data_IF_001669703449
#
_entry.id   IF_001669703449
#
_cell.length_a   1.000
_cell.length_b   1.000
_cell.length_c   1.000
_cell.angle_alpha   90.00
_cell.angle_beta   90.00
_cell.angle_gamma   90.00
#
_symmetry.space_group_name_H-M   'P 1'
#
loop_
_entity.id
_entity.type
_entity.pdbx_description
1 polymer ?
#
# COMPACT_ATOMS: atom_id res chain seq x y z
N UNK A 1 -2.35 24.81 1.64
CA UNK A 1 -1.84 23.42 1.55
C UNK A 1 -1.24 23.19 0.38
N UNK A 2 0.07 23.30 -0.03
CA UNK A 2 0.67 23.13 -0.97
C UNK A 2 1.46 22.37 -1.14
N UNK A 3 0.50 20.74 -2.39
CA UNK A 3 1.45 19.77 -2.19
C UNK A 3 1.84 19.83 -3.51
N UNK A 4 3.68 19.93 -2.52
CA UNK A 4 4.10 19.67 -3.80
C UNK A 4 4.19 17.44 -4.26
N UNK A 5 3.69 17.97 -5.24
CA UNK A 5 4.13 16.48 -6.42
C UNK A 5 5.58 16.51 -6.56
N UNK A 6 6.17 15.56 -6.25
CA UNK A 6 7.31 15.44 -6.58
C UNK A 6 7.49 15.80 -7.92
N UNK A 7 8.19 16.47 -8.35
CA UNK A 7 8.35 17.34 -9.72
C UNK A 7 8.70 16.50 -10.31
N UNK A 8 7.76 15.33 -11.02
CA UNK A 8 8.30 14.65 -11.38
C UNK A 8 8.15 14.82 -13.52
N UNK A 9 9.47 14.78 -13.79
CA UNK A 9 9.52 15.16 -15.37
C UNK A 9 8.71 14.35 -16.88
N UNK A 10 8.62 13.15 -15.98
CA UNK A 10 7.85 11.83 -16.99
C UNK A 10 7.26 10.79 -15.87
N UNK A 11 5.93 10.61 -16.24
CA UNK A 11 5.78 9.49 -16.08
C UNK A 11 5.35 8.37 -16.60
N UNK A 12 5.52 7.10 -16.56
CA UNK A 12 4.90 5.80 -17.64
C UNK A 12 4.49 5.08 -16.45
N UNK A 13 2.94 4.66 -16.85
CA UNK A 13 2.37 3.36 -16.52
C UNK A 13 2.06 2.34 -17.89
N UNK A 14 2.68 2.66 -19.16
CA UNK A 14 2.77 1.52 -20.01
C UNK A 14 3.94 0.75 -20.10
N UNK A 15 4.16 -0.45 -19.12
CA UNK A 15 4.73 -1.36 -18.58
C UNK A 15 5.16 -2.21 -19.86
N UNK A 16 4.13 -2.04 -20.90
CA UNK A 16 5.19 -2.93 -21.98
C UNK A 16 6.08 -2.80 -22.57
N UNK A 17 6.70 -1.46 -22.43
CA UNK A 17 7.95 -1.04 -23.01
C UNK A 17 9.50 -1.44 -22.10
N UNK A 18 10.45 -1.55 -22.83
CA UNK A 18 11.42 -1.95 -22.11
C UNK A 18 11.74 -0.78 -21.17
N UNK A 19 12.31 -0.17 -20.39
CA UNK A 19 12.97 1.04 -19.46
C UNK A 19 14.48 0.54 -19.64
N UNK A 20 14.75 -0.49 -19.33
CA UNK A 20 16.36 -0.98 -19.04
C UNK A 20 17.19 -1.40 -20.02
N UNK A 21 18.42 -0.77 -20.36
CA UNK A 21 19.26 -1.02 -21.19
C UNK A 21 19.59 -2.65 -21.21
N UNK A 22 19.50 -3.46 -22.19
CA UNK A 22 19.99 -4.83 -21.91
C UNK A 22 21.28 -5.48 -21.75
N UNK A 23 22.00 -4.39 -21.97
CA UNK A 23 23.51 -4.20 -22.46
C UNK A 23 23.92 -4.07 -21.34
N UNK A 24 23.25 -3.45 -20.25
CA UNK A 24 23.66 -2.65 -18.84
C UNK A 24 23.69 -3.21 -17.12
N UNK A 25 24.39 -2.69 -17.20
CA UNK A 25 24.22 -3.31 -15.06
C UNK A 25 23.75 -2.48 -14.28
N UNK A 26 23.02 -2.68 -13.77
CA UNK A 26 22.30 -1.78 -12.92
C UNK A 26 22.55 -2.03 -11.08
N UNK A 27 22.27 -0.77 -10.25
CA UNK A 27 22.59 -1.34 -8.69
C UNK A 27 21.04 -0.78 -8.77
N UNK A 28 20.40 -1.71 -8.10
CA UNK A 28 19.16 -1.91 -7.18
C UNK A 28 19.27 -0.60 -5.44
N UNK A 29 18.14 0.04 -5.11
CA UNK A 29 18.18 0.52 -4.63
C UNK A 29 16.27 0.90 -3.63
N UNK A 30 16.21 0.42 -2.26
CA UNK A 30 14.90 0.58 -1.69
C UNK A 30 14.60 1.80 -1.38
N UNK A 31 13.67 2.64 -1.92
CA UNK A 31 13.61 3.85 -1.76
C UNK A 31 12.59 3.82 -0.41
N UNK A 32 12.26 5.13 0.53
CA UNK A 32 11.26 5.43 1.25
C UNK A 32 11.22 7.21 1.37
N UNK A 33 10.12 7.64 1.58
CA UNK A 33 9.75 8.72 1.71
C UNK A 33 8.68 9.15 2.33
N UNK A 34 8.44 10.02 3.42
CA UNK A 34 6.93 10.11 4.25
C UNK A 34 6.27 10.38 3.16
N UNK A 35 4.91 9.92 3.53
CA UNK A 35 3.73 9.46 2.31
C UNK A 35 3.11 11.23 2.53
N UNK A 36 3.60 11.94 3.24
CA UNK A 36 3.37 13.39 3.01
C UNK A 36 4.47 14.62 3.08
N UNK A 37 4.25 15.84 2.17
CA UNK A 37 5.25 16.83 1.98
C UNK A 37 5.37 17.60 3.21
N UNK A 38 4.51 18.20 4.00
CA UNK A 38 4.08 19.58 4.84
C UNK A 38 4.07 18.84 6.35
N UNK A 39 3.17 19.64 7.45
CA UNK A 39 3.29 19.26 8.89
C UNK A 39 2.19 17.68 8.64
N UNK A 40 1.90 17.28 8.09
CA UNK A 40 1.01 16.45 7.86
C UNK A 40 2.42 14.95 7.75
N UNK A 41 3.56 15.23 6.95
CA UNK A 41 4.63 14.91 6.64
C UNK A 41 5.88 15.09 7.63
N UNK A 42 5.80 15.62 9.00
CA UNK A 42 6.04 15.37 9.49
C UNK A 42 5.45 14.65 10.61
N UNK A 43 4.61 14.67 10.59
CA UNK A 43 3.27 14.07 11.68
C UNK A 43 4.23 12.23 11.04
N UNK A 44 3.80 11.71 9.56
CA UNK A 44 3.77 10.59 9.14
C UNK A 44 5.16 10.02 9.59
N UNK A 45 5.89 10.70 9.03
CA UNK A 45 7.80 10.70 9.60
C UNK A 45 7.96 10.07 11.02
N UNK A 46 7.39 10.78 11.45
CA UNK A 46 7.70 10.35 13.51
C UNK A 46 6.69 9.42 14.07
N UNK A 47 5.54 8.65 13.30
CA UNK A 47 4.65 7.36 13.11
C UNK A 47 5.33 6.75 12.02
N UNK A 48 6.38 6.76 11.55
CA UNK A 48 6.92 5.50 10.41
C UNK A 48 6.04 5.14 9.03
N UNK A 49 5.08 5.98 9.24
CA UNK A 49 4.70 5.93 7.55
C UNK A 49 5.52 6.51 6.28
N UNK A 50 5.63 5.84 5.80
CA UNK A 50 6.24 5.98 4.08
C UNK A 50 5.65 5.42 3.10
N UNK A 51 5.53 6.37 2.17
CA UNK A 51 5.92 5.60 0.83
C UNK A 51 6.89 4.92 0.34
N UNK A 52 6.71 3.70 -0.20
CA UNK A 52 7.69 3.02 -0.57
C UNK A 52 8.23 2.65 -2.43
N UNK A 53 9.35 2.40 -2.82
CA UNK A 53 9.24 2.18 -4.28
C UNK A 53 10.78 1.27 -4.42
N UNK A 54 10.86 0.73 -5.89
CA UNK A 54 12.46 0.73 -5.95
C UNK A 54 12.97 1.09 -6.55
N UNK A 55 14.15 1.76 -6.35
CA UNK A 55 14.93 2.49 -7.91
C UNK A 55 16.31 1.39 -8.28
N UNK A 56 16.48 2.21 -9.52
CA UNK A 56 17.38 1.53 -10.08
C UNK A 56 18.81 2.24 -11.00
N UNK A 57 19.30 2.75 -10.22
CA UNK A 57 20.46 3.06 -11.15
C UNK A 57 21.54 2.57 -12.30
N UNK A 58 21.93 3.09 -13.37
CA UNK A 58 22.86 2.68 -14.47
C UNK A 58 24.20 2.72 -13.98
N UNK A 59 25.07 1.58 -13.58
CA UNK A 59 25.90 1.65 -13.03
C UNK A 59 27.53 2.04 -14.12
N UNK A 60 27.04 1.72 -15.73
CA UNK A 60 27.27 1.71 -17.03
C UNK A 60 27.33 3.01 -17.70
N UNK A 61 26.12 3.59 -17.24
CA UNK A 61 26.03 5.42 -17.95
C UNK A 61 27.07 6.04 -17.00
N UNK A 62 27.32 6.91 -17.61
CA UNK A 62 28.22 8.05 -17.28
C UNK A 62 27.60 8.91 -16.43
N UNK A 63 26.21 9.30 -17.07
CA UNK A 63 25.59 10.12 -16.62
C UNK A 63 24.24 9.34 -15.53
N UNK A 64 24.55 8.30 -14.89
CA UNK A 64 24.36 7.76 -13.97
C UNK A 64 22.32 7.51 -13.84
N UNK A 65 21.83 7.22 -15.20
CA UNK A 65 20.30 7.15 -15.15
C UNK A 65 19.85 6.37 -14.47
N UNK A 66 18.74 6.94 -14.27
CA UNK A 66 18.33 6.03 -12.80
C UNK A 66 16.70 5.97 -13.46
N UNK A 67 15.64 4.81 -12.81
CA UNK A 67 14.15 4.50 -12.78
C UNK A 67 13.83 4.69 -11.38
N UNK A 68 12.97 4.92 -11.30
CA UNK A 68 11.82 4.44 -9.78
C UNK A 68 10.44 3.44 -10.45
N UNK A 69 10.37 2.55 -9.92
CA UNK A 69 9.24 1.70 -9.89
C UNK A 69 8.71 1.67 -8.62
N UNK A 70 7.34 2.65 -8.72
CA UNK A 70 6.31 2.59 -7.13
C UNK A 70 5.01 2.36 -7.79
N UNK A 71 3.98 1.56 -6.56
CA UNK A 71 3.12 0.99 -6.57
C UNK A 71 1.89 2.70 -5.87
N UNK A 72 1.32 3.28 -6.68
CA UNK A 72 0.93 5.06 -5.82
C UNK A 72 -0.64 4.70 -6.82
N UNK A 73 -0.84 5.99 -6.52
CA UNK A 73 -2.67 6.62 -7.12
C UNK A 73 -2.07 6.43 -8.19
N UNK A 74 -2.95 6.78 -9.27
CA UNK A 74 -3.24 6.86 -10.57
C UNK A 74 -2.94 8.26 -11.17
N UNK A 75 -1.87 8.77 -11.75
CA UNK A 75 -1.69 10.07 -12.37
C UNK A 75 -3.18 10.89 -12.55
N UNK A 76 -3.65 12.20 -11.98
CA UNK A 76 -4.22 13.02 -12.08
C UNK A 76 -5.59 12.95 -10.38
N UNK A 77 -4.98 12.14 -9.64
CA UNK A 77 -6.06 12.06 -8.44
C UNK A 77 -5.29 13.00 -7.34
N UNK A 78 -6.16 13.58 -6.09
CA UNK A 78 -5.32 14.15 -5.23
C UNK A 78 -5.83 13.54 -3.82
N UNK A 79 -5.11 12.47 -3.23
CA UNK A 79 -5.07 11.53 -2.75
C UNK A 79 -5.60 12.85 -1.39
N UNK A 80 -6.28 11.90 -0.16
CA UNK A 80 -6.74 12.56 0.67
C UNK A 80 -6.50 11.37 1.80
N UNK A 81 -6.36 11.97 2.96
CA UNK A 81 -6.30 10.51 3.84
C UNK A 81 -7.35 9.63 4.31
N UNK A 82 -8.39 10.45 4.03
CA UNK A 82 -9.64 9.68 4.06
C UNK A 82 -10.03 8.49 3.23
N UNK A 83 -9.35 8.90 1.97
CA UNK A 83 -9.79 8.39 1.08
C UNK A 83 -9.01 6.60 0.76
N UNK A 84 -8.26 6.14 2.41
CA UNK A 84 -7.73 5.28 2.42
C UNK A 84 -8.65 4.32 3.24
N UNK A 85 -9.68 5.12 3.79
CA UNK A 85 -9.82 4.75 5.40
C UNK A 85 -11.96 4.07 4.61
N UNK A 86 -12.67 4.34 3.84
CA UNK A 86 -13.62 4.53 3.12
C UNK A 86 -13.91 4.72 1.96
N UNK A 87 -15.15 3.83 1.86
CA UNK A 87 -15.91 3.68 -0.18
C UNK A 87 -16.53 5.23 -0.24
N UNK A 88 -16.84 5.64 -1.77
CA UNK A 88 -18.10 6.07 -1.74
C UNK A 88 -19.24 5.22 -2.12
N UNK A 89 -20.51 5.83 -1.24
CA UNK A 89 -21.69 4.99 -1.71
C UNK A 89 -22.28 5.78 -2.56
N UNK A 90 -22.84 4.85 -3.57
CA UNK A 90 -24.09 5.07 -4.36
C UNK A 90 -25.34 4.33 -4.51
N UNK A 91 -26.42 4.83 -4.83
CA UNK A 91 -27.21 3.96 -4.78
C UNK A 91 -28.06 3.57 -6.28
N UNK A 92 -27.78 2.12 -6.45
CA UNK A 92 -28.02 1.93 -7.97
C UNK A 92 -29.16 1.36 -7.80
N UNK A 93 -29.89 2.35 -8.87
CA UNK A 93 -31.51 2.16 -8.77
C UNK A 93 -32.12 0.49 -9.79
N UNK A 94 -30.91 0.00 -10.30
CA UNK A 94 -31.09 -0.90 -11.30
C UNK A 94 -31.12 -2.42 -10.20
N UNK A 95 -30.22 -2.50 -9.55
CA UNK A 95 -30.17 -3.74 -8.38
C UNK A 95 -30.81 -3.45 -7.23
N UNK A 96 -30.95 -1.88 -6.79
CA UNK A 96 -31.77 -1.36 -5.46
C UNK A 96 -30.85 -2.25 -4.70
N UNK A 97 -29.63 -2.06 -4.23
CA UNK A 97 -28.73 -1.69 -3.54
C UNK A 97 -27.12 -0.61 -3.61
N UNK A 98 -26.74 -0.90 -3.01
CA UNK A 98 -25.23 0.17 -3.00
C UNK A 98 -24.54 -0.09 -3.82
N UNK A 99 -23.68 0.55 -4.50
CA UNK A 99 -22.31 0.13 -5.48
C UNK A 99 -21.50 1.44 -4.13
N UNK A 100 -20.26 0.22 -3.53
CA UNK A 100 -18.85 0.53 -3.36
C UNK A 100 -18.00 0.81 -3.57
N UNK A 101 -17.57 2.36 -4.11
CA UNK A 101 -16.87 2.81 -5.17
C UNK A 101 -15.43 3.26 -4.65
N UNK A 102 -14.11 2.47 -4.23
CA UNK A 102 -13.27 3.12 -3.97
C UNK A 102 -12.98 3.95 -4.76
N UNK A 103 -12.01 5.16 -4.61
CA UNK A 103 -11.44 6.24 -5.33
C UNK A 103 -9.89 6.17 -5.61
N UNK A 104 -9.33 5.09 -4.82
CA UNK A 104 -7.99 4.82 -4.52
C UNK A 104 -7.48 3.89 -5.56
N UNK A 105 -7.66 4.14 -7.02
CA UNK A 105 -7.30 3.47 -7.85
C UNK A 105 -5.78 4.31 -8.28
N UNK A 106 -5.21 3.12 -8.72
CA UNK A 106 -3.47 2.55 -8.26
C UNK A 106 -3.07 1.82 -9.58
N UNK A 107 -1.89 2.48 -9.79
CA UNK A 107 -0.99 1.66 -10.66
C UNK A 107 0.61 1.55 -10.22
N UNK A 108 0.88 1.03 -10.54
CA UNK A 108 2.44 0.63 -10.90
C UNK A 108 3.04 1.94 -12.03
N UNK A 109 3.45 3.06 -11.79
CA UNK A 109 4.61 4.01 -12.04
C UNK A 109 5.71 3.72 -11.95
N UNK A 110 6.09 4.30 -13.87
CA UNK A 110 7.49 4.06 -13.17
C UNK A 110 8.44 6.12 -13.95
N UNK A 111 9.17 6.16 -13.15
CA UNK A 111 10.00 7.46 -13.69
C UNK A 111 10.93 7.16 -14.01
N UNK A 112 11.33 8.78 -14.93
CA UNK A 112 12.91 8.65 -15.12
C UNK A 112 14.00 9.41 -14.19
N UNK A 113 13.91 8.95 -12.81
CA UNK A 113 14.33 9.78 -11.88
C UNK A 113 14.66 9.43 -10.22
N UNK A 114 15.39 9.18 -9.73
CA UNK A 114 15.06 9.11 -8.26
C UNK A 114 15.97 10.73 -7.50
N UNK A 115 14.68 11.02 -7.63
CA UNK A 115 15.12 12.50 -6.47
C UNK A 115 15.30 12.45 -5.27
N UNK A 116 16.77 12.62 -4.85
CA UNK A 116 16.99 12.50 -3.41
C UNK A 116 16.55 14.16 -2.67
N UNK A 117 15.87 14.83 -2.76
CA UNK A 117 15.65 16.05 -1.90
C UNK A 117 14.71 15.62 -0.76
N UNK A 118 14.72 16.69 0.12
CA UNK A 118 14.24 16.10 1.39
C UNK A 118 12.24 15.90 0.88
N UNK A 119 11.85 15.22 1.19
CA UNK A 119 10.39 14.69 0.91
C UNK A 119 10.60 14.62 -0.56
N UNK A 120 11.08 13.52 -1.13
CA UNK A 120 11.29 12.69 -2.29
C UNK A 120 11.65 11.76 -1.84
N UNK A 121 12.72 11.01 -2.38
CA UNK A 121 13.27 9.93 -2.13
C UNK A 121 14.58 9.71 -1.30
N UNK A 122 13.69 10.25 -0.22
CA UNK A 122 14.99 10.95 0.90
C UNK A 122 16.06 9.74 1.94
N UNK A 123 15.09 8.66 1.97
CA UNK A 123 15.55 7.31 2.65
C UNK A 123 15.96 6.40 1.17
N UNK A 124 17.31 6.01 0.82
CA UNK A 124 17.74 5.02 -0.16
C UNK A 124 19.05 4.29 0.67
N UNK A 125 18.41 3.12 0.29
CA UNK A 125 19.16 1.57 0.69
C UNK A 125 19.76 0.88 -0.69
N UNK A 126 20.76 1.05 -0.83
CA UNK A 126 21.58 -0.16 -1.50
C UNK A 126 21.28 -1.35 -1.57
N UNK A 127 20.59 -2.55 -2.15
CA UNK A 127 20.37 -3.62 -2.05
C UNK A 127 21.13 -4.80 -2.54
N UNK A 128 21.17 -3.98 -4.09
CA UNK A 128 21.57 -5.33 -4.99
C UNK A 128 22.79 -4.23 -5.41
N UNK A 129 23.94 -4.99 -6.27
CA UNK A 129 24.70 -4.24 -7.46
C UNK A 129 24.94 -5.24 -8.55
N UNK A 130 24.99 -4.79 -9.98
CA UNK A 130 25.34 -5.64 -10.65
C UNK A 130 24.06 -6.61 -11.34
N UNK A 131 22.96 -6.02 -11.71
CA UNK A 131 22.01 -6.63 -12.35
C UNK A 131 21.95 -6.29 -13.70
N UNK A 132 22.11 -6.88 -14.31
CA UNK A 132 21.74 -7.18 -15.51
C UNK A 132 20.36 -6.33 -16.26
N UNK A 133 20.75 -4.79 -16.90
CA UNK A 133 18.81 -4.69 -17.43
C UNK A 133 17.97 -5.51 -18.12
N UNK A 134 18.65 -6.72 -18.97
CA UNK A 134 17.84 -7.99 -19.42
C UNK A 134 16.95 -8.79 -17.96
N UNK A 135 17.83 -8.54 -17.36
CA UNK A 135 16.72 -9.57 -15.93
C UNK A 135 15.61 -8.59 -15.28
N UNK A 136 15.84 -7.13 -15.60
CA UNK A 136 15.28 -5.99 -14.77
C UNK A 136 14.18 -5.69 -15.77
N UNK A 137 13.85 -5.76 -17.32
CA UNK A 137 12.93 -5.78 -18.16
C UNK A 137 12.07 -7.09 -17.70
N UNK A 138 12.78 -8.84 -17.65
CA UNK A 138 11.92 -9.49 -17.54
C UNK A 138 11.33 -9.38 -16.40
N UNK A 139 11.75 -8.87 -15.11
CA UNK A 139 11.48 -8.71 -14.12
C UNK A 139 10.03 -7.42 -13.81
N UNK A 140 10.30 -6.70 -15.09
CA UNK A 140 8.89 -5.40 -14.89
C UNK A 140 7.75 -6.39 -15.82
N UNK A 141 7.76 -6.89 -17.16
CA UNK A 141 6.85 -7.63 -17.58
C UNK A 141 6.19 -8.91 -16.88
N UNK A 142 6.90 -9.67 -16.19
CA UNK A 142 6.73 -10.65 -15.75
C UNK A 142 6.10 -10.21 -13.87
N UNK A 143 6.39 -8.99 -12.94
CA UNK A 143 6.02 -9.09 -12.11
C UNK A 143 5.44 -7.46 -11.56
N UNK A 144 5.98 -6.42 -12.36
CA UNK A 144 5.26 -5.22 -12.27
C UNK A 144 3.88 -5.35 -12.96
N UNK A 145 4.20 -5.92 -14.38
CA UNK A 145 2.74 -5.66 -14.80
C UNK A 145 1.65 -6.47 -14.02
N UNK A 146 2.12 -8.18 -13.71
CA UNK A 146 0.69 -8.62 -12.85
C UNK A 146 0.91 -8.23 -12.05
N UNK A 147 1.51 -7.68 -11.05
CA UNK A 147 0.95 -6.70 -10.08
C UNK A 147 -0.05 -5.52 -10.05
N UNK A 148 -0.11 -4.81 -11.28
CA UNK A 148 -0.62 -3.89 -11.82
C UNK A 148 -2.28 -4.40 -11.95
N UNK A 149 -2.27 -5.06 -12.61
CA UNK A 149 -3.22 -6.06 -12.88
C UNK A 149 -4.07 -6.62 -12.40
N UNK A 150 -3.52 -7.29 -11.11
CA UNK A 150 -4.04 -8.36 -10.13
C UNK A 150 -4.75 -7.36 -8.88
N UNK A 151 -3.88 -6.16 -8.31
CA UNK A 151 -4.28 -5.45 -7.15
C UNK A 151 -4.60 -3.93 -8.08
N UNK A 152 -5.79 -3.59 -8.38
CA UNK A 152 -6.13 -2.53 -8.80
C UNK A 152 -6.59 -1.19 -8.21
N UNK A 153 -6.91 -1.96 -6.66
CA UNK A 153 -6.75 -0.97 -5.28
C UNK A 153 -6.05 -1.25 -4.32
N UNK A 154 -5.73 0.06 -4.02
CA UNK A 154 -4.85 0.22 -2.50
C UNK A 154 -5.46 -0.35 -1.41
N UNK A 155 -5.13 -1.34 -0.67
CA UNK A 155 -5.56 -1.71 0.69
C UNK A 155 -4.33 -1.80 1.45
N UNK A 156 -4.34 -0.58 2.91
CA UNK A 156 -3.23 -0.73 3.74
C UNK A 156 -3.95 -1.24 4.86
N UNK A 157 -4.60 -2.44 5.01
CA UNK A 157 -4.95 -3.45 6.33
C UNK A 157 -4.64 -4.80 6.46
N UNK A 158 -4.21 -5.07 6.95
CA UNK A 158 -4.65 -6.69 7.06
C UNK A 158 -5.22 -7.20 8.18
N UNK A 159 -5.42 -8.14 8.45
CA UNK A 159 -5.66 -8.93 9.65
C UNK A 159 -5.03 -9.98 10.13
N UNK A 160 -4.40 -9.64 11.88
CA UNK A 160 -3.61 -11.21 12.18
C UNK A 160 -3.99 -11.08 13.24
N UNK A 161 -3.87 -12.52 13.87
CA UNK A 161 -4.45 -13.51 15.04
C UNK A 161 -2.89 -12.77 16.00
N UNK A 162 -3.25 -11.60 17.23
CA UNK A 162 -2.47 -11.29 17.96
C UNK A 162 -1.70 -12.75 18.97
N UNK A 163 -2.03 -13.65 19.18
CA UNK A 163 -1.67 -15.12 20.16
C UNK A 163 -0.54 -15.74 19.61
N UNK A 164 -0.54 -15.74 18.34
CA UNK A 164 0.93 -16.09 17.33
C UNK A 164 1.19 -15.21 16.26
N UNK A 165 0.84 -14.27 15.86
CA UNK A 165 0.69 -13.44 14.66
C UNK A 165 0.63 -14.01 13.27
N UNK A 166 -0.41 -15.20 13.19
CA UNK A 166 -1.35 -15.71 12.27
C UNK A 166 -1.92 -14.55 11.17
N UNK A 167 -1.69 -14.55 9.87
CA UNK A 167 -2.96 -13.59 9.53
C UNK A 167 -4.12 -14.35 9.15
N UNK A 168 -5.11 -13.27 9.51
CA UNK A 168 -6.46 -14.08 9.03
C UNK A 168 -6.23 -14.45 7.81
N UNK A 169 -6.68 -15.81 6.84
CA UNK A 169 -6.66 -16.14 6.00
C UNK A 169 -5.26 -15.99 4.81
N UNK A 170 -5.14 -16.25 3.85
CA UNK A 170 -4.08 -15.48 3.07
C UNK A 170 -4.65 -14.47 2.37
N UNK A 171 -5.08 -13.69 3.24
CA UNK A 171 -5.92 -12.26 2.70
C UNK A 171 -4.93 -11.29 2.65
N UNK A 172 -4.04 -10.65 2.44
CA UNK A 172 -3.10 -9.27 2.80
C UNK A 172 -2.94 -8.04 2.21
N UNK A 173 -3.03 -7.11 2.35
CA UNK A 173 -2.42 -5.45 2.09
C UNK A 173 -2.05 -5.51 0.52
N UNK A 174 -2.07 -4.91 0.00
CA UNK A 174 -1.98 -4.71 -1.49
C UNK A 174 -1.46 -2.57 -1.53
N UNK A 175 -0.32 -2.38 -0.80
CA UNK A 175 0.10 -1.35 -1.12
C UNK A 175 1.61 -0.88 -1.52
N UNK A 176 1.88 -0.03 -1.23
CA UNK A 176 3.13 0.48 -1.95
C UNK A 176 4.93 -0.06 -1.61
N UNK A 177 4.82 -1.06 -0.17
CA UNK A 177 5.49 -1.89 0.68
C UNK A 177 5.42 -3.07 -0.12
N UNK A 178 4.06 -3.24 0.31
CA UNK A 178 3.77 -4.67 -0.42
C UNK A 178 4.79 -4.50 -1.82
N UNK A 179 4.49 -3.93 -2.86
CA UNK A 179 4.99 -3.83 -4.18
C UNK A 179 6.43 -3.93 -4.13
N UNK A 180 7.28 -2.88 -3.84
CA UNK A 180 8.56 -2.91 -3.25
C UNK A 180 9.39 -4.70 -2.81
N UNK A 181 8.44 -5.02 -1.47
CA UNK A 181 8.67 -6.23 -0.57
C UNK A 181 8.45 -7.43 -1.65
N UNK A 182 7.20 -7.62 -2.64
CA UNK A 182 7.06 -9.10 -3.12
C UNK A 182 8.13 -8.60 -4.60
N UNK A 183 8.09 -7.47 -5.02
CA UNK A 183 9.56 -7.40 -6.20
C UNK A 183 10.93 -7.37 -5.76
N UNK A 184 11.49 -7.75 -4.72
CA UNK A 184 12.21 -7.89 -4.15
C UNK A 184 12.42 -9.48 -4.10
N UNK A 185 11.37 -9.82 -3.23
CA UNK A 185 11.32 -11.56 -3.41
C UNK A 185 11.14 -12.06 -4.78
N UNK A 186 10.77 -11.48 -5.53
CA UNK A 186 10.64 -12.26 -6.88
C UNK A 186 12.11 -12.35 -7.61
N UNK A 187 12.42 -11.01 -7.69
CA UNK A 187 14.28 -10.80 -8.47
C UNK A 187 14.98 -11.87 -7.90
N UNK A 188 14.78 -12.14 -6.05
CA UNK A 188 15.82 -13.37 -5.56
C UNK A 188 15.18 -15.21 -6.17
N UNK A 189 14.06 -14.87 -5.96
CA UNK A 189 13.42 -16.68 -6.24
C UNK A 189 13.61 -16.91 -8.19
N UNK A 190 13.09 -15.96 -8.31
CA UNK A 190 12.85 -15.95 -10.12
C UNK A 190 13.98 -15.89 -10.72
N UNK A 191 15.05 -15.14 -10.49
CA UNK A 191 16.50 -14.66 -11.25
C UNK A 191 17.55 -14.60 -10.42
N UNK A 192 17.28 -15.27 -9.51
CA UNK A 192 18.53 -15.39 -8.60
C UNK A 192 19.28 -14.28 -8.11
N UNK A 193 18.74 -12.78 -7.47
CA UNK A 193 19.64 -11.43 -7.59
C UNK A 193 19.98 -11.78 -6.32
N UNK A 194 20.95 -11.83 -6.04
CA UNK A 194 21.64 -11.69 -4.86
C UNK A 194 21.45 -10.28 -4.16
N UNK A 195 20.93 -10.22 -2.97
CA UNK A 195 21.14 -9.28 -2.35
C UNK A 195 22.18 -9.09 -1.30
N UNK A 196 21.98 -8.32 -0.78
CA UNK A 196 23.39 -7.63 0.14
C UNK A 196 23.43 -7.56 1.70
N UNK A 197 22.03 -8.22 1.85
CA UNK A 197 21.64 -8.76 3.25
C UNK A 197 21.09 -7.51 4.25
N UNK A 198 21.24 -6.05 3.77
CA UNK A 198 20.67 -4.98 3.59
C UNK A 198 18.54 -4.79 4.05
N UNK A 199 18.75 -5.14 5.09
CA UNK A 199 16.83 -5.31 4.93
C UNK A 199 16.27 -4.09 4.73
N UNK A 200 15.55 -3.84 3.85
CA UNK A 200 13.95 -3.69 3.65
C UNK A 200 12.67 -3.89 4.01
N UNK A 201 12.55 -3.38 4.94
CA UNK A 201 11.50 -3.63 5.90
C UNK A 201 9.72 -3.34 4.92
N UNK A 202 8.82 -4.08 5.37
CA UNK A 202 7.78 -4.36 4.84
C UNK A 202 7.05 -3.74 6.02
N UNK A 203 6.30 -2.74 5.89
CA UNK A 203 5.63 -1.75 6.50
C UNK A 203 4.14 -2.01 6.18
N UNK A 204 3.22 -2.35 7.29
CA UNK A 204 1.65 -2.68 7.29
C UNK A 204 1.10 -2.45 8.15
N UNK A 205 -0.22 -2.36 7.94
CA UNK A 205 -1.15 -2.04 9.14
C UNK A 205 -1.89 -3.04 9.11
N UNK A 206 -2.31 -3.48 10.30
CA UNK A 206 -3.33 -4.66 10.99
C UNK A 206 -4.59 -4.44 12.12
N UNK A 207 -5.60 -5.00 11.63
CA UNK A 207 -6.42 -5.31 12.87
C UNK A 207 -6.11 -6.26 13.55
N UNK A 208 -5.81 -6.28 14.60
CA UNK A 208 -5.65 -7.28 16.01
C UNK A 208 -6.89 -7.92 15.54
N UNK A 209 -6.66 -9.27 15.51
CA UNK A 209 -7.53 -10.30 16.22
C UNK A 209 -7.76 -11.38 17.19
N UNK A 210 -8.77 -11.32 18.65
CA UNK A 210 -8.33 -11.88 19.30
C UNK A 210 -9.35 -13.46 18.95
N UNK A 211 -8.49 -14.51 19.53
CA UNK A 211 -9.62 -15.49 19.70
C UNK A 211 -10.32 -15.69 20.47
N UNK A 212 -11.78 -16.21 20.43
CA UNK A 212 -12.75 -16.37 21.24
C UNK A 212 -13.77 -15.00 21.45
N UNK A 213 -13.54 -13.72 20.86
CA UNK A 213 -14.17 -12.92 20.49
C UNK A 213 -15.64 -12.82 19.58
N UNK A 214 -15.03 -13.13 18.06
CA UNK A 214 -15.68 -13.72 16.97
C UNK A 214 -14.73 -13.64 15.94
N UNK A 215 -14.98 -14.61 15.26
CA UNK A 215 -14.49 -15.00 13.59
C UNK A 215 -14.56 -13.97 12.70
N UNK A 216 -14.06 -13.28 12.33
CA UNK A 216 -14.40 -12.59 10.92
C UNK A 216 -15.35 -13.01 10.01
N UNK A 217 -16.39 -12.42 9.70
CA UNK A 217 -17.42 -12.89 8.89
C UNK A 217 -17.23 -11.66 7.30
N UNK A 218 -16.77 -12.87 6.40
CA UNK A 218 -16.96 -12.11 5.31
C UNK A 218 -18.24 -11.66 5.02
N UNK A 219 -18.98 -10.74 4.61
CA UNK A 219 -19.88 -9.94 3.80
C UNK A 219 -20.07 -9.92 2.44
N UNK A 220 -20.94 -10.35 2.18
CA UNK A 220 -21.56 -10.56 0.53
C UNK A 220 -22.11 -8.85 0.67
N UNK A 221 -21.47 -8.11 -0.56
CA UNK A 221 -21.55 -6.68 -0.93
C UNK A 221 -22.84 -6.81 -2.17
N UNK A 222 -23.36 -8.01 -2.47
CA UNK A 222 -24.52 -8.43 -3.33
C UNK A 222 -25.84 -8.40 -2.42
N UNK A 223 -25.93 -8.87 -1.29
CA UNK A 223 -26.74 -9.32 -0.73
C UNK A 223 -27.08 -7.75 0.03
N UNK A 224 -28.82 -7.91 -0.04
CA UNK A 224 -29.04 -6.65 0.63
C UNK A 224 -29.03 -6.10 2.15
N UNK A 225 -29.03 -7.25 2.73
CA UNK A 225 -28.76 -7.23 4.45
C UNK A 225 -27.31 -6.86 4.46
N UNK A 226 -26.43 -7.20 4.08
CA UNK A 226 -24.87 -7.25 3.95
C UNK A 226 -24.66 -6.06 3.45
N UNK A 227 -25.18 -5.93 2.26
CA UNK A 227 -25.40 -4.05 2.08
C UNK A 227 -25.65 -3.15 2.31
N UNK A 228 -26.43 -3.38 3.00
CA UNK A 228 -27.21 -2.37 4.32
C UNK A 228 -26.45 -1.92 5.42
N UNK A 229 -26.12 -2.81 5.54
CA UNK A 229 -25.00 -2.89 6.94
C UNK A 229 -23.46 -2.25 6.54
N UNK A 230 -22.71 -2.75 5.34
CA UNK A 230 -21.69 -2.04 5.17
C UNK A 230 -22.04 -0.32 4.99
N UNK A 231 -22.82 -0.16 4.21
CA UNK A 231 -23.15 1.26 3.93
C UNK A 231 -23.48 1.99 5.24
N UNK A 232 -24.67 1.72 6.27
CA UNK A 232 -24.46 2.24 7.28
C UNK A 232 -23.64 2.41 8.33
N UNK A 233 -22.38 0.85 8.26
CA UNK A 233 -21.00 1.42 9.11
C UNK A 233 -20.08 1.98 8.38
N UNK A 234 -20.14 2.59 7.35
CA UNK A 234 -19.70 3.38 6.27
C UNK A 234 -20.01 4.80 6.23
N UNK A 235 -21.16 5.03 7.18
CA UNK A 235 -21.82 6.09 6.99
C UNK A 235 -21.92 6.91 8.93
N UNK A 236 -21.68 6.05 9.42
CA UNK A 236 -21.34 6.57 10.63
C UNK A 236 -19.79 6.63 11.17
N UNK A 237 -19.09 6.29 10.32
CA UNK A 237 -17.71 6.83 10.31
C UNK A 237 -17.51 7.68 9.52
N UNK A 238 -17.91 7.98 7.88
CA UNK A 238 -18.64 9.41 7.68
C UNK A 238 -18.93 10.60 8.52
N UNK A 239 -19.51 10.70 9.22
CA UNK A 239 -20.46 11.55 9.85
C UNK A 239 -19.24 12.36 10.91
N UNK A 240 -18.57 11.18 10.90
CA UNK A 240 -17.23 11.35 12.48
C UNK A 240 -16.07 12.27 11.64
N UNK A 241 -15.60 11.59 10.61
CA UNK A 241 -14.46 12.11 9.77
C UNK A 241 -14.76 13.23 8.51
N UNK A 242 -15.90 13.56 8.20
CA UNK A 242 -16.20 14.57 7.30
C UNK A 242 -15.84 15.79 7.06
N UNK A 243 -15.88 16.16 8.66
CA UNK A 243 -15.55 17.66 8.76
C UNK A 243 -14.46 17.82 9.63
N UNK A 244 -13.42 16.66 9.93
CA UNK A 244 -12.07 16.69 9.99
C UNK A 244 -11.07 17.48 9.12
N UNK A 245 -10.09 18.45 9.60
CA UNK A 245 -9.17 18.76 8.59
C UNK A 245 -8.36 17.05 8.55
N UNK A 246 -7.75 17.13 7.42
CA UNK A 246 -6.64 15.98 7.11
C UNK A 246 -5.29 15.29 8.70
N UNK A 247 -5.00 16.81 9.03
CA UNK A 247 -4.62 16.29 10.40
C UNK A 247 -5.08 15.69 11.73
N UNK A 248 -6.05 16.64 11.87
CA UNK A 248 -7.60 16.14 12.77
C UNK A 248 -7.78 14.73 12.68
N UNK A 249 -8.07 14.40 11.27
CA UNK A 249 -8.36 13.17 10.95
C UNK A 249 -7.47 12.16 11.72
N UNK A 250 -6.43 12.45 10.64
CA UNK A 250 -5.21 11.24 11.19
C UNK A 250 -4.55 11.08 12.98
N UNK A 251 -5.06 11.94 13.35
CA UNK A 251 -4.41 12.22 14.78
C UNK A 251 -5.61 11.60 15.49
N UNK A 252 -7.09 11.64 14.94
CA UNK A 252 -8.23 10.94 15.57
C UNK A 252 -8.12 9.57 15.14
N UNK A 253 -7.58 8.91 13.97
CA UNK A 253 -8.03 7.87 13.49
C UNK A 253 -6.31 7.10 14.24
N UNK A 254 -5.79 7.63 14.45
CA UNK A 254 -4.81 7.26 15.15
C UNK A 254 -4.75 6.58 17.20
N UNK A 255 -5.44 8.04 17.59
CA UNK A 255 -6.39 7.76 18.67
C UNK A 255 -7.07 7.08 19.11
N UNK A 256 -7.62 6.32 17.67
CA UNK A 256 -8.58 4.97 17.89
C UNK A 256 -10.36 5.78 17.86
N UNK A 257 -9.99 7.27 17.77
CA UNK A 257 -10.99 8.10 18.15
C UNK A 257 -12.41 7.47 16.67
N UNK A 258 -11.75 7.60 15.86
CA UNK A 258 -13.23 7.50 14.83
C UNK A 258 -14.07 6.32 14.98
N UNK A 259 -13.52 5.23 15.59
CA UNK A 259 -13.88 4.03 15.51
C UNK A 259 -14.64 3.65 16.62
N UNK A 260 -14.77 4.83 17.74
CA UNK A 260 -14.74 4.27 18.75
C UNK A 260 -16.44 4.55 19.28
N UNK A 261 -17.24 4.12 19.99
CA UNK A 261 -18.47 4.73 20.40
C UNK A 261 -18.42 4.00 21.52
N UNK A 262 -18.02 5.09 22.57
CA UNK A 262 -17.77 4.14 24.20
C UNK A 262 -16.54 3.22 24.84
N UNK A 263 -17.06 2.14 25.90
CA UNK A 263 -15.74 1.70 26.70
C UNK A 263 -15.87 0.16 26.26
N UNK A 264 -16.62 -0.38 25.14
CA UNK A 264 -16.20 -1.87 24.28
C UNK A 264 -16.58 -2.11 23.50
N UNK A 265 -15.53 -2.97 22.68
CA UNK A 265 -15.63 -3.47 21.33
C UNK A 265 -15.66 -2.46 20.19
N UNK A 266 -14.39 -2.65 19.89
CA UNK A 266 -14.28 -1.51 17.90
C UNK A 266 -15.25 -2.70 17.09
N UNK A 267 -16.53 -2.70 16.63
CA UNK A 267 -17.05 -3.20 15.10
C UNK A 267 -16.51 -2.48 14.09
N UNK A 268 -15.80 -3.39 13.03
CA UNK A 268 -14.87 -2.77 11.98
C UNK A 268 -15.41 -3.60 10.22
N UNK A 269 -15.78 -2.76 9.33
CA UNK A 269 -15.66 -3.22 8.51
C UNK A 269 -14.39 -2.66 7.42
N UNK A 270 -13.53 -3.73 6.72
CA UNK A 270 -12.59 -3.04 6.17
C UNK A 270 -13.05 -4.28 4.66
N UNK A 271 -12.22 -3.37 3.61
CA UNK A 271 -11.93 -4.12 2.37
C UNK A 271 -10.77 -5.03 2.31
N UNK A 272 -10.43 -6.36 1.89
CA UNK A 272 -9.53 -7.04 1.37
C UNK A 272 -9.62 -7.55 0.22
N UNK A 273 -8.47 -7.39 -0.25
CA UNK A 273 -8.69 -8.16 -1.65
C UNK A 273 -9.75 -8.20 -2.52
N UNK A 274 -10.49 -6.74 -2.55
CA UNK A 274 -12.16 -6.65 -2.68
C UNK A 274 -13.29 -7.04 -2.45
N UNK A 275 -12.95 -7.64 -0.95
CA UNK A 275 -14.10 -8.39 -0.29
C UNK A 275 -14.40 -7.72 1.41
N UNK A 276 -15.46 -7.54 1.95
CA UNK A 276 -15.89 -6.45 2.96
C UNK A 276 -15.94 -8.18 4.40
N UNK A 277 -15.02 -7.41 5.26
CA UNK A 277 -14.94 -8.45 6.78
C UNK A 277 -15.44 -7.67 7.48
N UNK A 278 -16.54 -7.84 8.27
CA UNK A 278 -16.98 -7.70 9.70
C UNK A 278 -16.07 -8.31 10.39
N UNK A 279 -15.46 -7.46 11.69
CA UNK A 279 -14.40 -7.68 12.40
C UNK A 279 -15.20 -6.91 13.83
N UNK A 280 -15.01 -7.64 14.83
CA UNK A 280 -15.07 -7.73 16.70
C UNK A 280 -13.77 -7.51 17.01
N UNK A 281 -13.06 -6.75 17.59
CA UNK A 281 -12.16 -6.17 18.16
C UNK A 281 -11.83 -5.44 19.82
N UNK A 282 -11.18 -6.11 20.45
CA UNK A 282 -10.98 -5.24 21.62
C UNK A 282 -10.17 -4.25 22.07
N UNK A 283 -8.90 -4.05 20.89
CA UNK A 283 -8.23 -3.35 20.43
C UNK A 283 -8.15 -2.43 19.41
N UNK A 284 -7.19 -1.16 19.38
CA UNK A 284 -7.45 -0.17 18.62
C UNK A 284 -6.10 -0.57 16.92
N UNK A 285 -6.68 -0.58 15.61
CA UNK A 285 -5.17 -1.21 14.53
C UNK A 285 -4.22 -0.36 15.13
N UNK A 286 -3.21 -1.79 14.42
CA UNK A 286 -1.53 -1.42 14.88
C UNK A 286 -0.90 -1.12 13.67
N UNK A 287 0.27 -0.38 14.11
CA UNK A 287 1.07 -0.40 13.25
C UNK A 287 2.15 -1.67 13.53
N UNK A 288 3.19 -1.87 12.38
CA UNK A 288 4.07 -2.96 12.78
C UNK A 288 4.59 -2.97 11.48
N UNK A 289 6.15 -3.67 11.78
CA UNK A 289 7.20 -3.72 10.86
C UNK A 289 7.73 -5.02 10.99
N UNK A 290 7.56 -5.49 9.39
CA UNK A 290 8.15 -6.76 9.32
C UNK A 290 9.89 -7.15 9.30
N UNK A 291 10.30 -7.12 9.40
CA UNK A 291 11.43 -7.74 9.65
C UNK A 291 12.77 -8.31 9.15
N UNK A 292 11.77 -9.42 9.22
CA UNK A 292 12.42 -10.97 9.23
C UNK A 292 11.14 -11.38 7.75
N UNK A 293 11.74 -11.86 6.59
CA UNK A 293 10.81 -13.14 5.96
C UNK A 293 9.94 -13.92 6.60
N UNK A 294 8.46 -14.14 7.09
CA UNK A 294 7.83 -14.84 7.00
C UNK A 294 7.84 -15.79 5.13
N UNK A 295 7.72 -16.61 5.37
CA UNK A 295 7.47 -17.46 4.19
C UNK A 295 5.83 -17.66 3.57
N UNK A 296 6.41 -16.35 2.58
CA UNK A 296 4.57 -16.36 1.77
C UNK A 296 3.91 -17.66 1.52
N UNK A 297 2.89 -18.20 1.51
CA UNK A 297 2.26 -18.50 2.04
C UNK A 297 1.81 -18.68 0.09
N UNK A 298 1.66 -19.65 -0.65
CA UNK A 298 1.27 -20.00 -2.29
C UNK A 298 1.99 -19.38 -3.17
N UNK A 299 3.78 -18.94 -2.61
CA UNK A 299 4.92 -19.18 -3.84
C UNK A 299 5.21 -19.95 -4.07
N UNK A 300 5.22 -21.53 -3.83
CA UNK A 300 5.64 -22.65 -4.02
C UNK A 300 4.44 -23.36 -5.41
#
# INVERSE_FOLDING_TARGET
MLFYFLSIQKQYTDLTKDFFNPDHVYQIRGLETPLFCDQVGMLTRLMGVTHAGLGFVDMTDPKANSFVFEYNVAPGYVLKPIDFFRPRTVFNESTQIYDFIWDLQVAVIVTDFINSSKCAWETQVVVASGVSGKILNAWQHDYAEWYARTFPYYTIFEMWFEDNHERFDDLHGNQCHDFKWWGMQHLQNTYQVQFNGKEIHRDYMWNRLTRGLQTPKRLNATDKADNLFIKEFYDKFNKKAENLSDEEFISQFRAGKLFMNGAHQSEFVNMLQHDYYYVVTQEKIIWDFETKTHVVPGTD
#
